data_IF_980789473039
#
_entry.id   IF_980789473039
#
_cell.length_a   1.000
_cell.length_b   1.000
_cell.length_c   1.000
_cell.angle_alpha   90.00
_cell.angle_beta   90.00
_cell.angle_gamma   90.00
#
_symmetry.space_group_name_H-M   'P 1'
#
loop_
_entity.id
_entity.type
_entity.pdbx_description
1 polymer ?
#
# COMPACT_ATOMS: atom_id res chain seq x y z
N UNK A 1 -38.39 9.93 5.40
CA UNK A 1 -36.61 9.60 4.74
C UNK A 1 -36.40 8.66 4.27
N UNK A 2 -36.01 8.56 2.92
CA UNK A 2 -35.61 7.01 2.43
C UNK A 2 -34.19 7.12 3.16
N UNK A 3 -34.20 5.54 3.48
CA UNK A 3 -33.12 4.87 4.11
C UNK A 3 -31.91 4.38 3.57
N UNK A 4 -30.50 4.04 3.59
CA UNK A 4 -29.62 3.18 2.93
C UNK A 4 -29.11 2.32 4.07
N UNK A 5 -29.14 0.92 3.76
CA UNK A 5 -28.04 0.17 4.38
C UNK A 5 -26.73 -0.22 3.40
N UNK A 6 -25.56 -0.38 4.03
CA UNK A 6 -24.05 -0.91 3.67
C UNK A 6 -23.99 -2.55 3.95
N UNK A 7 -23.58 -3.39 3.52
CA UNK A 7 -23.43 -4.57 3.85
C UNK A 7 -21.99 -5.08 2.96
N UNK A 8 -21.69 -5.89 3.74
CA UNK A 8 -20.11 -7.06 3.42
C UNK A 8 -20.99 -7.79 3.28
N UNK A 9 -20.96 -8.18 1.99
CA UNK A 9 -21.72 -9.87 1.44
C UNK A 9 -20.65 -10.76 2.18
N UNK A 10 -19.45 -10.59 2.58
CA UNK A 10 -18.14 -11.46 2.20
C UNK A 10 -18.41 -11.84 4.09
N UNK A 11 -18.67 -10.83 4.60
CA UNK A 11 -18.25 -10.95 6.65
C UNK A 11 -19.60 -11.09 6.84
N UNK A 12 -20.74 -10.58 5.97
CA UNK A 12 -22.16 -10.65 6.18
C UNK A 12 -22.31 -10.14 7.44
N UNK A 13 -21.99 -8.60 7.41
CA UNK A 13 -21.78 -7.64 9.02
C UNK A 13 -22.28 -6.13 7.87
N UNK A 14 -22.94 -5.72 8.93
CA UNK A 14 -23.47 -4.33 8.42
C UNK A 14 -22.14 -3.51 8.65
N UNK A 15 -21.76 -2.70 7.55
CA UNK A 15 -21.01 -1.98 7.44
C UNK A 15 -21.38 -0.38 8.02
N UNK A 16 -22.48 -0.28 7.99
CA UNK A 16 -23.42 0.88 8.12
C UNK A 16 -24.61 1.15 7.49
N UNK A 17 -25.82 2.30 8.47
CA UNK A 17 -26.82 2.45 7.79
C UNK A 17 -26.86 4.26 8.09
N UNK A 18 -27.48 4.63 6.94
CA UNK A 18 -27.57 6.36 6.43
C UNK A 18 -29.23 6.34 6.49
N UNK A 19 -29.44 7.90 6.08
CA UNK A 19 -30.76 8.65 5.88
C UNK A 19 -30.38 9.40 4.84
N UNK A 20 -31.09 9.66 3.59
CA UNK A 20 -31.10 11.01 2.77
C UNK A 20 -31.76 12.06 3.59
N UNK A 21 -30.70 13.16 3.17
CA UNK A 21 -31.33 14.44 3.36
C UNK A 21 -30.57 15.24 2.08
N UNK A 22 -31.80 16.05 1.93
CA UNK A 22 -31.43 17.56 0.17
C UNK A 22 -31.10 16.20 -0.79
N UNK A 23 -31.61 14.80 -1.38
CA UNK A 23 -30.85 14.68 -2.32
C UNK A 23 -29.44 13.65 -2.00
N UNK A 24 -29.14 14.27 -0.91
CA UNK A 24 -27.71 13.11 -0.53
C UNK A 24 -27.84 12.23 0.80
N UNK A 25 -27.03 11.15 0.66
CA UNK A 25 -27.26 9.89 1.91
C UNK A 25 -25.29 10.44 2.34
N UNK A 26 -26.44 10.02 3.81
CA UNK A 26 -25.66 10.52 5.13
C UNK A 26 -25.51 9.42 5.82
N UNK A 27 -24.29 8.46 6.26
CA UNK A 27 -24.23 7.19 6.52
C UNK A 27 -23.78 7.91 8.01
N UNK A 28 -24.99 7.30 8.86
CA UNK A 28 -24.51 7.72 10.44
C UNK A 28 -23.06 7.28 10.96
N UNK A 29 -22.43 7.62 11.67
CA UNK A 29 -21.55 6.94 12.39
C UNK A 29 -21.52 5.86 13.27
N UNK A 30 -20.90 4.73 12.70
CA UNK A 30 -21.10 3.22 12.76
C UNK A 30 -19.97 3.54 14.09
N UNK A 31 -20.09 2.91 15.28
CA UNK A 31 -18.96 2.87 16.70
C UNK A 31 -18.03 2.10 15.80
N UNK A 32 -16.83 3.06 16.27
CA UNK A 32 -15.74 2.74 15.63
C UNK A 32 -15.13 1.19 15.98
N UNK A 33 -15.50 0.68 15.05
CA UNK A 33 -14.84 -1.27 14.82
C UNK A 33 -13.13 -0.72 15.20
N UNK A 34 -12.36 -1.50 16.09
CA UNK A 34 -11.01 -1.08 16.43
C UNK A 34 -10.34 -2.21 15.01
N UNK A 35 -10.25 -1.33 13.59
CA UNK A 35 -9.58 -1.58 12.99
C UNK A 35 -7.68 -2.19 13.22
N UNK A 36 -7.20 -3.08 12.69
CA UNK A 36 -5.81 -3.42 13.36
C UNK A 36 -5.32 -2.73 12.47
N UNK A 37 -4.70 -1.36 12.50
CA UNK A 37 -4.04 -0.84 11.64
C UNK A 37 -2.47 -1.37 11.66
N UNK A 38 -2.18 -1.53 10.66
CA UNK A 38 -1.02 -2.52 10.61
C UNK A 38 0.32 -1.28 10.14
N UNK A 39 1.07 -1.85 11.13
CA UNK A 39 2.06 -0.50 11.30
C UNK A 39 3.62 -1.19 10.80
N UNK A 40 3.46 -1.70 9.54
CA UNK A 40 4.76 -2.29 9.09
C UNK A 40 4.78 -1.37 7.63
N UNK A 41 5.56 -1.04 7.48
CA UNK A 41 6.52 0.20 6.12
C UNK A 41 6.34 -1.10 5.14
N UNK A 42 6.96 -1.81 5.26
CA UNK A 42 7.28 -3.72 4.24
C UNK A 42 5.73 -3.57 3.49
N UNK A 43 4.71 -3.20 4.45
CA UNK A 43 3.23 -3.77 3.48
C UNK A 43 2.90 -2.11 2.95
N UNK A 44 3.12 -1.45 3.31
CA UNK A 44 2.60 -0.24 2.40
C UNK A 44 3.49 0.00 1.11
N UNK A 45 5.04 -0.70 1.75
CA UNK A 45 5.74 -0.67 0.28
C UNK A 45 4.87 -1.76 -1.40
N UNK A 46 4.84 -2.48 -0.30
CA UNK A 46 3.65 -3.96 -1.42
C UNK A 46 2.77 -3.07 -1.92
N UNK A 47 1.71 -2.52 -0.85
CA UNK A 47 0.44 -2.21 -1.57
C UNK A 47 0.48 -0.79 -2.36
N UNK A 48 1.46 0.23 -2.57
CA UNK A 48 1.40 1.29 -3.22
C UNK A 48 2.84 0.94 -4.83
N UNK A 49 2.59 -0.33 -4.55
CA UNK A 49 3.52 -0.62 -6.28
C UNK A 49 5.12 -0.74 -5.93
N UNK A 50 5.89 -0.88 -4.76
CA UNK A 50 7.20 -0.89 -4.73
C UNK A 50 7.65 0.40 -4.67
N UNK A 51 7.04 1.58 -4.07
CA UNK A 51 8.15 2.49 -4.11
C UNK A 51 8.64 2.58 -3.09
N UNK A 52 10.08 3.44 -3.41
CA UNK A 52 11.32 3.60 -2.79
C UNK A 52 10.93 3.65 -1.26
N UNK A 53 11.87 3.57 -0.31
CA UNK A 53 11.96 3.97 1.14
C UNK A 53 11.63 5.23 1.29
N UNK A 54 12.38 5.84 0.90
CA UNK A 54 11.92 7.40 0.27
C UNK A 54 11.24 8.19 0.33
N UNK A 55 10.32 7.65 -0.55
CA UNK A 55 8.74 7.89 -0.86
C UNK A 55 8.01 7.61 0.25
N UNK A 56 8.41 6.56 0.85
CA UNK A 56 7.17 6.21 1.92
C UNK A 56 7.37 6.95 3.06
N UNK A 57 8.07 7.67 3.46
CA UNK A 57 7.96 8.87 4.52
C UNK A 57 7.60 10.45 4.00
N UNK A 58 7.34 10.33 3.22
CA UNK A 58 6.40 11.62 2.73
C UNK A 58 4.74 11.02 3.03
N UNK A 59 4.64 9.87 3.82
CA UNK A 59 3.02 9.37 4.12
C UNK A 59 3.02 9.76 5.50
N UNK A 60 1.93 10.45 5.57
CA UNK A 60 1.37 11.22 7.21
C UNK A 60 1.71 9.63 8.04
N UNK A 61 2.26 10.28 9.24
CA UNK A 61 2.89 9.63 10.52
C UNK A 61 1.40 9.19 11.23
N UNK A 62 0.32 9.76 11.32
CA UNK A 62 -0.73 9.27 11.37
C UNK A 62 -1.36 7.75 10.80
N UNK A 63 -0.73 7.45 10.11
CA UNK A 63 -1.03 6.07 9.74
C UNK A 63 0.31 5.24 10.14
N UNK A 64 1.20 5.08 11.29
CA UNK A 64 1.71 5.06 11.77
C UNK A 64 2.40 4.06 10.90
N UNK A 65 2.99 4.33 9.62
CA UNK A 65 3.91 3.76 8.89
C UNK A 65 5.10 3.89 9.50
N UNK A 66 5.89 5.12 9.85
CA UNK A 66 6.96 5.06 10.31
C UNK A 66 7.39 4.85 12.29
N UNK A 67 7.77 3.76 12.30
CA UNK A 67 8.43 3.84 13.76
C UNK A 67 9.84 4.14 13.41
N UNK A 68 10.30 4.44 14.45
CA UNK A 68 11.56 4.76 14.34
C UNK A 68 12.79 4.07 14.32
N UNK A 69 12.36 2.68 14.94
CA UNK A 69 13.30 1.25 14.99
C UNK A 69 13.35 1.01 13.60
N UNK A 70 12.51 1.15 12.73
CA UNK A 70 12.45 0.56 11.24
C UNK A 70 13.77 1.34 10.27
N UNK A 71 14.11 2.04 11.03
CA UNK A 71 15.57 2.82 10.01
C UNK A 71 16.31 1.46 9.97
N UNK A 72 16.83 0.70 10.42
CA UNK A 72 17.59 -0.19 10.60
C UNK A 72 17.49 -1.77 9.49
N UNK A 73 17.60 -1.76 8.32
CA UNK A 73 17.93 -2.59 7.38
C UNK A 73 16.81 -3.88 7.77
N UNK A 74 15.84 -3.71 7.13
CA UNK A 74 14.74 -4.40 6.52
C UNK A 74 15.37 -5.38 5.27
N UNK A 75 15.25 -6.58 5.10
CA UNK A 75 15.26 -7.79 4.26
C UNK A 75 15.02 -6.60 3.21
N UNK A 76 16.09 -6.64 1.78
CA UNK A 76 15.57 -6.66 0.72
C UNK A 76 14.11 -7.14 0.13
N UNK A 77 13.73 -6.37 -0.78
CA UNK A 77 12.10 -6.22 -0.90
C UNK A 77 12.72 -7.44 -2.42
N UNK A 78 12.09 -8.35 -2.25
CA UNK A 78 13.00 -9.23 -3.79
C UNK A 78 12.22 -9.37 -4.69
N UNK A 79 10.86 -8.60 -4.87
CA UNK A 79 10.39 -8.41 -5.95
C UNK A 79 10.79 -7.16 -6.89
N UNK A 80 11.26 -6.02 -5.71
CA UNK A 80 12.60 -4.33 -6.08
C UNK A 80 13.65 -5.45 -6.79
N UNK A 81 14.18 -6.60 -5.91
CA UNK A 81 15.60 -6.72 -6.36
C UNK A 81 15.46 -7.26 -8.02
N UNK A 82 14.81 -8.24 -8.06
CA UNK A 82 14.42 -8.52 -9.55
C UNK A 82 13.84 -8.01 -10.47
N UNK A 83 13.18 -6.84 -9.87
CA UNK A 83 12.83 -5.68 -10.96
C UNK A 83 14.04 -4.81 -11.41
N UNK A 84 14.57 -4.55 -10.28
CA UNK A 84 15.61 -3.41 -10.64
C UNK A 84 16.80 -4.19 -11.01
N UNK A 85 17.34 -5.93 -11.05
CA UNK A 85 18.24 -5.75 -11.62
C UNK A 85 18.50 -5.94 -13.29
N UNK A 86 19.18 -5.03 -13.63
CA UNK A 86 19.84 -4.45 -15.41
C UNK A 86 20.80 -5.30 -15.09
N UNK A 87 20.56 -6.22 -16.05
CA UNK A 87 21.67 -6.59 -16.93
C UNK A 87 23.11 -5.45 -17.13
N UNK A 88 23.87 -5.88 -16.72
CA UNK A 88 25.63 -5.61 -17.01
C UNK A 88 25.51 -5.62 -18.78
N UNK A 89 26.14 -4.41 -19.44
CA UNK A 89 26.43 -4.31 -20.83
C UNK A 89 27.41 -6.02 -21.43
N UNK A 90 27.14 -6.73 -22.19
CA UNK A 90 27.68 -7.61 -22.71
C UNK A 90 29.17 -6.83 -22.85
N UNK A 91 30.03 -7.81 -22.44
CA UNK A 91 31.96 -7.25 -23.05
C UNK A 91 31.32 -7.14 -24.63
N UNK A 92 32.90 -6.41 -24.98
CA UNK A 92 32.98 -5.92 -26.47
C UNK A 92 33.32 -7.59 -27.10
N UNK A 93 32.37 -8.01 -27.71
CA UNK A 93 33.14 -9.09 -28.92
C UNK A 93 34.36 -8.94 -29.15
N UNK A 94 35.28 -9.99 -29.17
CA UNK A 94 36.68 -9.66 -29.20
C UNK A 94 36.26 -10.70 -31.22
N UNK A 95 36.13 -10.11 -32.65
CA UNK A 95 36.28 -11.17 -33.85
C UNK A 95 37.38 -10.89 -34.12
N UNK A 96 38.00 -12.28 -34.76
CA UNK A 96 38.99 -12.73 -35.18
C UNK A 96 39.56 -12.58 -36.84
N UNK A 97 38.10 -11.46 -36.91
CA UNK A 97 38.33 -10.88 -38.65
C UNK A 97 39.86 -9.65 -38.15
N UNK A 98 40.88 -10.31 -38.85
CA UNK A 98 41.93 -9.58 -39.10
C UNK A 98 41.90 -8.94 -40.65
N UNK A 99 42.62 -7.57 -40.74
CA UNK A 99 42.71 -6.86 -41.74
C UNK A 99 43.76 -6.96 -42.44
#
# INVERSE_FOLDING_TARGET
TPFIVLWDRTLRTLIGAGEQREGVYYLKPVPTQQINAVKAICLWHMRLGHPSREVLTYLPNSLGIVSESQKNKGDPCEICLCAKQTRNSFPVSQNNAAE
#
